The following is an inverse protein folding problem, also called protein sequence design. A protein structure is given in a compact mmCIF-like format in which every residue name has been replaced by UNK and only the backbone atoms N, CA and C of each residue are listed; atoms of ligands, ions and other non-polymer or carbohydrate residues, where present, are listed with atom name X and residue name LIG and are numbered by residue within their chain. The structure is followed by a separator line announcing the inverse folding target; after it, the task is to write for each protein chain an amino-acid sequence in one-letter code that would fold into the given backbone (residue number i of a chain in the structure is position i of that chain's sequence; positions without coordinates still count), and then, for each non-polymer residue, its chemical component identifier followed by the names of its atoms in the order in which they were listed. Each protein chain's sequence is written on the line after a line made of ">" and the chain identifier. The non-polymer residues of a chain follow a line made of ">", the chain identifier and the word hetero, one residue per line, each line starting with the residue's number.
data_IF_278809923023
#
_entry.id   IF_278809923023
#
_cell.length_a   1.000
_cell.length_b   1.000
_cell.length_c   1.000
_cell.angle_alpha   90.00
_cell.angle_beta   90.00
_cell.angle_gamma   90.00
#
_symmetry.space_group_name_H-M   'P 1'
#
loop_
_entity.id
_entity.type
_entity.pdbx_description
1 polymer ?
#
# COMPACT_ATOMS: atom_id res chain seq x y z
N UNK A 1 -5.19 32.01 27.32
CA UNK A 1 -3.95 31.68 26.49
C UNK A 1 -4.72 30.87 25.39
N UNK A 2 -4.90 30.43 24.38
CA UNK A 2 -5.30 29.26 23.52
C UNK A 2 -4.99 28.30 23.64
N UNK A 3 -4.99 27.30 24.25
CA UNK A 3 -4.34 26.00 24.66
C UNK A 3 -4.21 25.52 22.86
N UNK A 4 -2.86 24.86 23.25
CA UNK A 4 -2.35 24.16 21.69
C UNK A 4 -1.54 22.89 22.09
N UNK A 5 -2.26 22.05 21.03
CA UNK A 5 -2.00 20.88 21.17
C UNK A 5 -0.62 20.71 20.13
N UNK A 6 0.30 19.74 20.88
CA UNK A 6 1.91 19.46 20.45
C UNK A 6 1.79 17.87 20.02
N UNK A 7 2.19 17.58 19.07
CA UNK A 7 1.92 16.03 18.57
C UNK A 7 3.60 16.22 18.25
N UNK A 8 4.52 15.07 18.81
CA UNK A 8 5.41 14.87 18.55
C UNK A 8 5.50 13.14 18.31
N UNK A 9 6.05 13.34 16.30
CA UNK A 9 5.45 12.50 15.32
C UNK A 9 7.26 12.15 14.15
N UNK A 10 7.19 11.50 13.53
CA UNK A 10 7.91 11.79 12.60
C UNK A 10 6.80 11.43 11.11
N UNK A 11 7.59 11.79 10.09
CA UNK A 11 6.83 12.06 8.52
C UNK A 11 6.69 11.01 8.51
N UNK A 12 7.21 10.11 7.91
CA UNK A 12 7.15 8.98 7.76
C UNK A 12 6.54 7.66 8.43
N UNK A 13 5.90 8.08 10.22
CA UNK A 13 5.67 7.22 10.73
C UNK A 13 4.16 7.37 10.19
N UNK A 14 3.69 5.86 9.93
CA UNK A 14 2.13 5.61 9.86
C UNK A 14 1.09 6.01 10.90
N UNK A 15 1.98 5.37 12.34
CA UNK A 15 1.10 5.92 13.57
C UNK A 15 0.90 7.54 13.79
N UNK A 16 1.68 8.22 13.30
CA UNK A 16 1.72 9.93 13.05
C UNK A 16 0.78 10.27 12.34
N UNK A 17 0.56 9.80 10.92
CA UNK A 17 -0.16 9.79 9.72
C UNK A 17 -1.70 9.81 10.59
N UNK A 18 -1.65 8.89 11.41
CA UNK A 18 -2.97 8.59 12.31
C UNK A 18 -4.06 9.99 12.80
N UNK A 19 -3.03 10.69 14.09
CA UNK A 19 -3.26 11.32 14.66
C UNK A 19 -3.01 12.81 13.48
N UNK A 20 -2.38 12.83 12.85
CA UNK A 20 -2.45 14.20 11.42
C UNK A 20 -3.73 13.88 11.16
N UNK A 21 -4.29 13.11 10.48
CA UNK A 21 -5.66 12.81 9.93
C UNK A 21 -6.42 13.35 10.65
N UNK A 22 -6.83 12.79 11.61
CA UNK A 22 -7.75 12.97 12.91
C UNK A 22 -7.60 14.12 13.02
N UNK A 23 -6.84 15.16 13.76
CA UNK A 23 -6.74 16.63 14.38
C UNK A 23 -7.01 17.49 12.69
N UNK A 24 -6.82 17.23 11.81
CA UNK A 24 -6.86 17.61 9.89
C UNK A 24 -8.66 17.52 9.98
N UNK A 25 -8.57 16.10 10.46
CA UNK A 25 -10.49 16.28 9.92
C UNK A 25 -11.23 16.88 11.16
N UNK A 26 -10.78 16.44 12.58
CA UNK A 26 -11.69 17.27 13.53
C UNK A 26 -11.45 18.97 13.53
N UNK A 27 -10.57 19.40 12.86
CA UNK A 27 -10.01 21.15 12.65
C UNK A 27 -9.73 21.83 13.69
N UNK A 28 -8.59 20.88 14.65
CA UNK A 28 -8.03 21.02 15.64
C UNK A 28 -6.45 21.61 14.96
N UNK A 29 -6.43 22.59 15.91
CA UNK A 29 -4.71 23.34 15.26
C UNK A 29 -4.17 22.08 16.20
N UNK A 30 -2.60 22.38 15.81
CA UNK A 30 -1.24 22.22 16.59
C UNK A 30 -0.72 22.04 16.30
N UNK A 31 0.79 22.22 16.87
CA UNK A 31 2.29 22.50 16.77
C UNK A 31 2.83 20.83 16.52
N UNK A 32 3.25 20.83 15.19
CA UNK A 32 3.78 19.27 15.04
C UNK A 32 5.51 19.28 15.27
N UNK A 33 5.68 18.35 15.77
CA UNK A 33 7.16 18.50 16.61
C UNK A 33 7.65 16.92 15.42
N UNK A 34 8.61 17.41 14.61
CA UNK A 34 9.40 15.65 14.38
C UNK A 34 10.37 15.69 15.50
N UNK A 35 10.51 14.28 15.53
CA UNK A 35 11.44 13.42 16.11
C UNK A 35 12.06 12.98 15.33
N UNK A 36 13.57 13.06 15.59
CA UNK A 36 14.44 11.79 15.05
C UNK A 36 14.65 10.73 16.09
N UNK A 37 14.24 9.62 15.53
CA UNK A 37 14.29 8.37 16.38
C UNK A 37 15.50 7.42 16.34
N UNK A 38 16.33 7.97 15.32
CA UNK A 38 17.78 7.12 15.57
C UNK A 38 18.30 7.91 17.00
N UNK A 39 18.06 9.81 17.11
CA UNK A 39 18.54 10.77 18.44
C UNK A 39 17.52 10.91 18.80
N UNK A 40 16.51 10.26 20.10
CA UNK A 40 15.34 10.55 20.39
C UNK A 40 15.63 11.88 21.48
N UNK A 41 14.67 13.19 21.47
CA UNK A 41 14.55 13.84 22.33
C UNK A 41 13.84 13.38 23.83
N UNK A 42 14.86 14.25 24.79
CA UNK A 42 14.72 14.09 26.10
C UNK A 42 13.13 14.35 26.84
N UNK A 43 12.26 15.13 25.64
CA UNK A 43 10.91 15.17 25.67
C UNK A 43 10.29 13.96 25.40
N UNK A 44 10.58 13.37 24.41
CA UNK A 44 10.15 12.06 23.88
C UNK A 44 10.60 11.04 25.13
N UNK A 45 11.06 11.03 25.73
CA UNK A 45 12.00 10.22 26.54
C UNK A 45 10.79 10.39 27.80
N UNK A 46 10.77 12.02 28.22
CA UNK A 46 10.29 12.50 29.23
C UNK A 46 8.50 12.06 29.20
N UNK A 47 8.11 11.85 28.14
CA UNK A 47 6.71 12.07 28.10
C UNK A 47 6.14 10.26 27.98
N UNK A 48 6.90 9.33 26.96
CA UNK A 48 6.86 8.28 27.17
C UNK A 48 8.49 7.36 27.50
N UNK A 49 8.66 7.42 28.78
CA UNK A 49 9.43 6.58 29.30
C UNK A 49 9.66 5.15 29.24
N UNK A 50 8.59 4.85 29.00
CA UNK A 50 7.93 3.11 28.73
C UNK A 50 8.44 2.33 27.44
N UNK A 51 7.84 3.47 26.53
CA UNK A 51 7.81 2.59 24.95
C UNK A 51 8.75 3.91 24.85
N UNK A 52 8.93 4.52 25.11
CA UNK A 52 10.03 5.63 24.21
C UNK A 52 9.68 5.69 22.66
N UNK A 53 8.05 6.01 22.28
CA UNK A 53 7.97 5.70 20.78
C UNK A 53 7.06 6.58 20.60
N UNK A 54 6.99 7.50 19.91
CA UNK A 54 5.85 7.92 18.87
C UNK A 54 4.53 7.29 18.13
N UNK A 55 3.86 8.23 17.79
CA UNK A 55 3.23 9.44 18.07
C UNK A 55 3.19 9.94 19.48
N UNK A 56 3.66 10.76 20.31
CA UNK A 56 2.92 11.42 22.05
C UNK A 56 2.17 12.87 20.96
N UNK A 57 0.74 12.61 21.88
CA UNK A 57 -0.10 14.04 21.58
C UNK A 57 0.22 14.79 23.20
N UNK A 58 0.52 15.89 23.18
CA UNK A 58 0.73 16.46 24.42
C UNK A 58 -0.71 17.67 24.34
N UNK A 59 -1.77 17.84 25.57
CA UNK A 59 -2.77 18.26 25.48
C UNK A 59 -2.55 18.83 27.28
N UNK A 60 -2.45 20.11 26.97
CA UNK A 60 -1.90 21.24 28.39
C UNK A 60 -0.82 20.65 29.18
N UNK A 61 0.08 20.27 28.89
CA UNK A 61 0.77 19.09 29.24
C UNK A 61 1.21 17.78 29.68
N UNK A 62 0.12 17.47 29.57
CA UNK A 62 0.00 15.88 29.71
C UNK A 62 0.16 14.94 28.66
N UNK A 63 0.98 14.30 28.56
CA UNK A 63 1.11 13.53 27.44
C UNK A 63 -0.02 12.05 26.91
N UNK A 64 -0.54 11.82 25.86
CA UNK A 64 -0.67 10.71 25.60
C UNK A 64 -0.28 9.90 24.50
N UNK A 65 -0.05 8.96 24.92
CA UNK A 65 0.79 8.20 24.02
C UNK A 65 -0.30 6.57 23.41
N UNK A 66 0.94 6.10 22.20
CA UNK A 66 -0.36 4.73 21.74
C UNK A 66 -1.32 5.74 20.63
N UNK A 67 -0.94 5.54 19.37
CA UNK A 67 -2.14 6.32 18.47
C UNK A 67 -3.10 5.81 18.24
N UNK A 68 -3.85 4.85 18.40
CA UNK A 68 -5.20 4.23 18.60
C UNK A 68 -5.78 5.28 20.19
N UNK A 69 -5.12 5.14 21.11
CA UNK A 69 -5.22 5.48 22.48
C UNK A 69 -5.60 7.30 22.51
N UNK A 70 -4.76 7.76 21.78
CA UNK A 70 -4.75 9.18 21.07
C UNK A 70 -6.11 9.42 20.62
N UNK A 71 -6.25 8.89 19.06
CA UNK A 71 -7.45 8.92 18.74
C UNK A 71 -8.60 8.85 19.73
N UNK A 72 -9.07 7.93 20.74
CA UNK A 72 -9.80 7.69 21.14
C UNK A 72 -10.16 9.43 21.76
N UNK A 73 -9.03 9.05 22.82
CA UNK A 73 -8.72 10.90 23.44
C UNK A 73 -9.22 11.67 22.69
N UNK A 74 -8.64 12.33 21.40
CA UNK A 74 -9.03 13.29 20.39
C UNK A 74 -10.87 13.30 20.54
N UNK A 75 -11.13 11.95 20.13
CA UNK A 75 -12.86 11.62 19.93
C UNK A 75 -13.71 11.62 21.26
N UNK A 76 -13.19 11.59 22.37
CA UNK A 76 -13.58 12.04 23.62
C UNK A 76 -14.11 13.17 23.92
N UNK A 77 -12.85 13.75 24.01
CA UNK A 77 -12.84 15.59 24.28
C UNK A 77 -13.46 16.67 23.20
N UNK A 78 -13.60 16.53 21.95
CA UNK A 78 -13.91 16.89 20.79
C UNK A 78 -14.75 15.83 20.39
N UNK A 79 -15.96 15.57 20.88
CA UNK A 79 -17.24 14.69 20.38
C UNK A 79 -17.90 15.29 19.43
N UNK A 80 -17.93 16.74 19.39
CA UNK A 80 -18.85 17.44 18.50
C UNK A 80 -18.10 17.78 17.25
N UNK A 81 -17.14 17.75 17.47
CA UNK A 81 -15.74 17.66 15.79
C UNK A 81 -15.62 16.85 15.34
N UNK A 82 -16.59 16.41 14.59
CA UNK A 82 -15.99 14.99 13.68
C UNK A 82 -15.78 13.82 14.54
N UNK A 83 -17.05 13.42 14.46
CA UNK A 83 -16.99 12.07 15.43
C UNK A 83 -16.24 10.86 15.15
N UNK A 84 -15.40 10.56 15.13
CA UNK A 84 -14.07 9.16 14.71
C UNK A 84 -14.99 7.62 14.97
N UNK A 85 -16.00 7.62 16.01
CA UNK A 85 -16.56 6.35 16.57
C UNK A 85 -18.08 7.15 16.16
N UNK A 86 -18.73 5.57 15.71
CA UNK A 86 -20.09 5.55 15.82
C UNK A 86 -20.67 6.02 17.15
N UNK A 87 -21.79 6.13 17.24
CA UNK A 87 -22.78 7.15 18.38
C UNK A 87 -23.12 5.30 18.85
N UNK A 88 -23.88 4.66 18.21
CA UNK A 88 -24.21 3.23 18.36
C UNK A 88 -23.22 3.04 18.55
N UNK A 89 -24.07 2.04 20.39
CA UNK A 89 -23.12 1.24 21.12
C UNK A 89 -22.56 0.23 20.08
N UNK A 90 -22.95 -0.62 19.39
CA UNK A 90 -22.88 -1.97 18.54
C UNK A 90 -22.46 -1.39 17.53
N UNK A 91 -22.13 -0.35 16.56
CA UNK A 91 -21.40 -0.08 15.13
C UNK A 91 -19.93 0.17 15.96
N UNK A 92 -20.15 0.56 17.39
CA UNK A 92 -18.91 1.23 18.26
C UNK A 92 -18.07 -0.41 17.96
N UNK A 93 -18.77 -0.90 18.97
CA UNK A 93 -18.03 -2.18 19.08
C UNK A 93 -17.43 -3.14 18.25
N UNK A 94 -18.31 -2.84 17.42
CA UNK A 94 -17.39 -3.19 16.07
C UNK A 94 -16.36 -2.62 15.11
N UNK A 95 -16.63 -0.75 15.08
CA UNK A 95 -15.58 -0.32 14.59
C UNK A 95 -14.02 -0.89 15.42
N UNK A 96 -13.95 -1.15 16.75
CA UNK A 96 -13.26 -1.71 17.56
C UNK A 96 -12.84 -2.87 17.42
N UNK A 97 -13.80 -4.11 17.07
CA UNK A 97 -13.15 -5.36 16.68
C UNK A 97 -12.31 -5.23 15.06
N UNK A 98 -12.42 -4.25 14.34
CA UNK A 98 -12.00 -4.15 13.14
C UNK A 98 -10.66 -3.43 13.38
N UNK A 99 -10.55 -2.25 13.95
CA UNK A 99 -9.16 -1.76 14.22
C UNK A 99 -8.09 -3.08 15.52
N UNK A 100 -8.60 -3.64 16.27
CA UNK A 100 -7.65 -4.89 17.30
C UNK A 100 -7.85 -5.62 15.74
N UNK A 101 -8.46 -6.27 15.07
CA UNK A 101 -7.70 -7.56 14.13
C UNK A 101 -6.96 -6.59 13.20
N UNK A 102 -7.05 -5.49 12.99
CA UNK A 102 -5.84 -4.63 11.86
C UNK A 102 -4.88 -4.67 12.74
N UNK A 103 -4.82 -3.99 13.87
CA UNK A 103 -3.38 -3.74 14.40
C UNK A 103 -2.39 -5.23 14.58
N UNK A 104 -3.66 -6.60 14.97
CA UNK A 104 -2.69 -7.67 15.19
C UNK A 104 -2.56 -8.23 14.26
N UNK A 105 -2.64 -7.66 12.99
CA UNK A 105 -2.31 -8.56 11.77
C UNK A 105 -1.03 -7.32 11.03
N UNK A 106 -1.36 -6.12 11.31
CA UNK A 106 -0.62 -5.05 10.62
C UNK A 106 1.11 -5.52 10.85
N UNK A 107 1.10 -6.34 11.93
CA UNK A 107 2.74 -6.77 12.09
C UNK A 107 3.09 -7.52 10.35
N UNK A 108 2.52 -7.99 9.53
CA UNK A 108 2.69 -8.64 9.03
C UNK A 108 3.43 -7.92 7.46
N UNK A 109 2.48 -6.73 7.96
CA UNK A 109 2.86 -5.79 6.76
C UNK A 109 3.93 -4.92 6.74
N UNK A 110 4.66 -4.76 8.18
CA UNK A 110 6.20 -4.65 8.27
C UNK A 110 7.17 -5.18 8.37
N UNK A 111 6.63 -6.77 8.19
CA UNK A 111 7.56 -8.07 7.98
C UNK A 111 8.19 -8.13 5.84
N UNK A 112 6.79 -7.65 5.33
CA UNK A 112 7.17 -7.28 3.82
C UNK A 112 8.51 -6.74 3.55
N UNK A 113 8.56 -5.74 4.16
CA UNK A 113 9.80 -4.64 4.16
C UNK A 113 11.16 -5.12 4.93
N UNK A 114 10.69 -5.84 5.89
CA UNK A 114 12.26 -6.42 6.94
C UNK A 114 12.44 -7.96 6.64
N UNK A 115 12.03 -8.43 6.38
CA UNK A 115 12.01 -9.98 6.01
C UNK A 115 12.65 -10.40 4.41
N UNK A 116 13.22 -11.66 4.42
CA UNK A 116 13.60 -12.05 2.67
C UNK A 116 13.23 -13.43 2.55
N UNK A 117 12.93 -14.08 1.24
CA UNK A 117 13.05 -15.08 0.77
C UNK A 117 11.60 -15.97 1.80
N UNK A 118 11.51 -17.12 2.35
CA UNK A 118 10.64 -17.94 3.06
C UNK A 118 9.26 -16.55 3.41
N UNK A 119 10.08 -16.31 4.40
CA UNK A 119 9.70 -15.50 5.81
C UNK A 119 8.89 -13.77 5.03
N UNK A 120 9.37 -13.62 3.92
CA UNK A 120 8.79 -12.33 3.53
C UNK A 120 7.44 -12.90 2.51
N UNK A 121 7.67 -14.07 1.54
CA UNK A 121 6.56 -14.77 1.34
C UNK A 121 5.19 -15.17 2.08
N UNK A 122 5.47 -16.08 3.26
CA UNK A 122 4.79 -15.44 4.19
C UNK A 122 4.34 -14.55 4.60
N UNK A 123 4.77 -13.29 4.85
CA UNK A 123 4.25 -12.43 5.46
C UNK A 123 3.37 -11.87 4.28
N UNK A 124 3.40 -11.81 3.29
CA UNK A 124 2.80 -11.26 1.33
C UNK A 124 1.38 -12.00 2.11
N UNK A 125 1.48 -13.11 1.88
CA UNK A 125 0.69 -14.52 1.90
C UNK A 125 -0.04 -14.15 3.12
N UNK A 126 0.07 -13.85 4.54
CA UNK A 126 -0.46 -13.13 5.26
C UNK A 126 -1.52 -11.70 5.92
N UNK A 127 -0.30 -11.25 4.88
CA UNK A 127 -1.07 -9.90 4.55
C UNK A 127 -2.14 -9.54 3.72
N UNK A 128 -2.00 -10.51 2.35
CA UNK A 128 -3.14 -10.61 1.49
C UNK A 128 -4.40 -11.69 2.01
N UNK A 129 -4.29 -12.30 3.28
CA UNK A 129 -5.12 -12.74 3.73
C UNK A 129 -5.89 -12.41 4.25
N UNK A 130 -5.30 -10.66 5.54
CA UNK A 130 -6.14 -9.75 6.09
C UNK A 130 -6.58 -9.20 5.42
N UNK A 131 -6.24 -8.82 4.09
CA UNK A 131 -6.85 -8.08 3.01
C UNK A 131 -8.24 -8.26 2.65
N UNK A 132 -8.28 -9.83 2.05
CA UNK A 132 -9.10 -10.61 1.75
C UNK A 132 -10.44 -10.41 3.06
N UNK A 133 -10.66 -10.70 4.12
CA UNK A 133 -10.92 -10.87 5.58
C UNK A 133 -11.76 -9.48 5.54
N UNK A 134 -10.63 -8.98 5.19
CA UNK A 134 -11.33 -6.88 5.69
C UNK A 134 -12.50 -6.91 4.38
N UNK A 135 -11.87 -7.44 3.46
CA UNK A 135 -12.80 -6.77 1.98
C UNK A 135 -14.70 -7.75 2.45
N UNK A 136 -14.12 -9.03 2.45
CA UNK A 136 -15.46 -9.61 2.31
C UNK A 136 -16.40 -10.20 3.63
N UNK A 137 -15.39 -9.31 4.77
CA UNK A 137 -16.21 -9.22 5.83
C UNK A 137 -16.84 -7.68 7.02
N UNK A 138 -15.86 -6.76 6.13
CA UNK A 138 -16.44 -5.45 7.24
C UNK A 138 -17.09 -4.55 5.59
N UNK A 139 -16.83 -4.95 4.42
CA UNK A 139 -17.27 -3.97 3.93
C UNK A 139 -18.56 -4.86 2.77
N UNK A 140 -19.20 -6.09 3.20
CA UNK A 140 -20.00 -7.04 2.59
C UNK A 140 -21.62 -6.49 2.65
N UNK A 141 -22.19 -5.34 3.10
CA UNK A 141 -23.48 -5.02 3.38
C UNK A 141 -23.01 -3.66 2.91
N UNK A 142 -21.79 -3.00 1.99
CA UNK A 142 -21.92 -1.88 1.88
C UNK A 142 -21.27 -1.50 0.39
N UNK A 143 -22.96 -1.74 -0.27
CA UNK A 143 -22.67 -1.25 -2.06
C UNK A 143 -23.05 -0.02 -1.91
N UNK A 144 -21.48 0.60 -2.02
CA UNK A 144 -21.53 2.45 -2.49
C UNK A 144 -20.95 2.45 -1.50
N UNK A 145 -20.36 2.37 -0.42
CA UNK A 145 -19.92 3.48 0.82
C UNK A 145 -18.38 2.65 0.57
N UNK A 146 -17.44 3.71 0.25
CA UNK A 146 -15.72 3.75 0.65
C UNK A 146 -15.21 3.52 1.65
N UNK A 147 -16.17 3.85 2.86
CA UNK A 147 -15.76 4.01 4.14
C UNK A 147 -15.86 3.05 4.74
N UNK A 148 -15.45 2.21 5.81
CA UNK A 148 -15.39 0.80 6.09
C UNK A 148 -16.57 1.00 7.39
N UNK A 149 -17.45 2.56 7.90
CA UNK A 149 -18.62 2.56 9.06
C UNK A 149 -19.12 3.79 8.34
N UNK A 150 -21.00 3.82 8.05
CA UNK A 150 -21.06 4.83 8.65
C UNK A 150 -20.96 6.15 7.58
N UNK A 151 -20.57 6.04 6.27
CA UNK A 151 -20.22 6.61 5.23
C UNK A 151 -19.38 7.59 5.02
N UNK A 152 -18.37 7.84 6.18
CA UNK A 152 -17.67 8.90 6.49
C UNK A 152 -16.07 8.31 6.99
N UNK A 153 -15.10 9.57 6.56
CA UNK A 153 -13.69 8.54 7.22
C UNK A 153 -14.04 8.53 9.11
N UNK A 154 -14.03 7.17 9.14
CA UNK A 154 -13.82 6.64 11.08
C UNK A 154 -12.61 6.83 11.66
N UNK A 155 -12.30 5.90 12.70
CA UNK A 155 -11.37 5.50 13.29
C UNK A 155 -10.77 4.29 12.21
N UNK A 156 -11.76 2.92 11.88
CA UNK A 156 -11.21 1.82 11.13
C UNK A 156 -10.47 2.65 9.76
N UNK A 157 -11.38 3.36 9.41
CA UNK A 157 -10.51 4.05 7.91
C UNK A 157 -8.95 4.89 8.29
N UNK A 158 -8.79 5.43 9.75
CA UNK A 158 -8.08 5.78 9.68
C UNK A 158 -6.57 4.79 9.77
N UNK A 159 -7.01 3.90 11.24
CA UNK A 159 -6.15 2.84 11.70
C UNK A 159 -5.44 1.99 10.13
N UNK A 160 -6.26 1.92 9.27
CA UNK A 160 -5.92 1.10 7.87
C UNK A 160 -5.12 2.03 6.51
N UNK A 161 -5.39 3.55 6.30
CA UNK A 161 -5.66 3.87 5.41
C UNK A 161 -4.06 4.80 4.98
N UNK A 162 -2.96 4.35 6.04
CA UNK A 162 -1.69 4.63 5.97
C UNK A 162 -1.36 3.22 5.00
N UNK A 163 -1.90 2.16 5.04
CA UNK A 163 -1.61 1.22 4.19
C UNK A 163 -1.35 1.42 2.30
N UNK A 164 -3.01 2.37 2.02
CA UNK A 164 -2.89 2.93 1.29
C UNK A 164 -2.23 4.26 0.78
N UNK A 165 -1.61 4.92 1.45
CA UNK A 165 -0.49 5.61 1.53
C UNK A 165 0.82 5.16 1.38
N UNK A 166 1.30 3.85 1.73
CA UNK A 166 2.50 2.99 1.28
C UNK A 166 2.48 2.39 0.32
N UNK A 167 0.80 1.34 0.00
CA UNK A 167 1.08 0.50 -0.99
C UNK A 167 1.85 1.30 -2.70
N UNK A 168 1.09 2.63 -2.39
CA UNK A 168 1.24 3.50 -3.82
C UNK A 168 2.90 3.75 -4.06
N UNK A 169 3.49 3.17 -2.95
CA UNK A 169 5.21 3.11 -3.15
C UNK A 169 5.44 1.74 -4.18
N UNK A 170 4.53 1.05 -4.29
CA UNK A 170 5.05 -0.21 -5.11
C UNK A 170 3.77 -0.30 -6.28
N UNK A 171 5.08 -0.43 -7.57
CA UNK A 171 5.07 -1.64 -8.19
C UNK A 171 5.27 -1.10 -9.58
N UNK A 172 6.98 -1.43 -10.15
CA UNK A 172 7.15 -1.89 -11.48
C UNK A 172 7.25 -2.92 -12.39
N UNK A 173 6.85 -2.76 -13.94
CA UNK A 173 6.97 -3.20 -14.38
C UNK A 173 7.62 -2.87 -15.47
N UNK A 174 8.86 -3.82 -15.82
CA UNK A 174 9.72 -3.36 -17.11
C UNK A 174 10.11 -4.40 -18.27
N UNK A 175 9.75 -3.78 -19.15
CA UNK A 175 9.91 -4.60 -20.84
C UNK A 175 11.27 -4.57 -21.29
N UNK A 176 12.36 -4.54 -21.06
CA UNK A 176 13.70 -5.48 -21.71
C UNK A 176 14.23 -5.77 -23.29
N UNK A 177 15.10 -5.19 -23.43
CA UNK A 177 16.21 -5.74 -24.49
C UNK A 177 15.45 -6.59 -25.69
N UNK A 178 14.85 -5.61 -26.52
CA UNK A 178 14.57 -6.23 -28.06
C UNK A 178 15.42 -5.97 -28.99
N UNK A 179 15.53 -7.66 -29.57
CA UNK A 179 16.48 -7.88 -30.66
C UNK A 179 16.49 -7.25 -31.90
N UNK A 180 17.07 -7.19 -32.73
CA UNK A 180 16.99 -6.11 -33.64
C UNK A 180 15.93 -6.28 -34.54
N UNK A 181 15.03 -5.46 -34.77
CA UNK A 181 13.50 -5.18 -35.05
C UNK A 181 13.49 -4.68 -36.36
N UNK A 182 13.51 -5.30 -37.70
CA UNK A 182 12.78 -5.16 -38.91
C UNK A 182 11.58 -6.07 -39.16
N UNK A 183 9.90 -5.91 -39.55
CA UNK A 183 9.10 -4.56 -38.69
C UNK A 183 9.29 -4.10 -37.58
N UNK A 184 8.90 -2.84 -37.21
CA UNK A 184 9.09 -2.87 -35.91
C UNK A 184 7.88 -3.14 -34.66
N UNK A 185 8.59 -3.38 -33.38
CA UNK A 185 7.50 -4.03 -32.72
C UNK A 185 6.78 -2.82 -31.96
N UNK A 186 5.06 -3.05 -31.91
CA UNK A 186 4.63 -2.50 -31.13
C UNK A 186 3.56 -3.21 -30.25
N UNK A 187 3.27 -2.16 -28.66
CA UNK A 187 2.37 -2.87 -28.12
C UNK A 187 1.27 -2.32 -27.28
N UNK A 188 0.16 -2.66 -26.51
CA UNK A 188 -0.41 -1.92 -26.19
C UNK A 188 -0.83 -2.40 -24.93
N UNK A 189 -0.68 -2.30 -23.22
CA UNK A 189 -1.54 -2.51 -22.55
C UNK A 189 -2.12 -1.85 -21.69
N UNK A 190 -3.25 -2.25 -20.96
CA UNK A 190 -4.46 -1.77 -19.86
C UNK A 190 -4.83 -3.12 -19.25
N UNK A 191 -5.09 -2.25 -17.91
CA UNK A 191 -5.89 -3.09 -16.44
C UNK A 191 -7.29 -2.31 -16.25
N UNK A 192 -7.98 -2.99 -16.49
CA UNK A 192 -9.79 -2.40 -16.52
C UNK A 192 -9.71 -0.98 -16.87
N UNK A 193 -9.45 -0.07 -15.90
CA UNK A 193 -9.50 1.57 -16.42
C UNK A 193 -8.18 2.01 -16.59
N UNK A 194 -7.00 1.17 -16.12
CA UNK A 194 -6.09 2.01 -16.39
C UNK A 194 -5.30 1.73 -17.96
N UNK A 195 -5.19 2.54 -19.09
CA UNK A 195 -4.91 2.07 -20.18
C UNK A 195 -3.34 2.68 -20.85
N UNK A 196 -2.59 2.29 -21.17
CA UNK A 196 -1.22 2.29 -21.05
C UNK A 196 -1.27 3.20 -22.24
N UNK A 197 -1.83 3.18 -23.36
CA UNK A 197 -1.73 3.24 -25.03
C UNK A 197 -0.54 2.59 -25.74
N UNK A 198 -0.57 3.12 -27.05
CA UNK A 198 -0.03 1.69 -27.68
C UNK A 198 1.73 2.61 -27.88
N UNK A 199 2.52 1.60 -27.68
CA UNK A 199 3.96 2.17 -27.50
C UNK A 199 4.61 1.52 -29.10
N UNK A 200 5.73 1.78 -29.83
CA UNK A 200 6.51 1.78 -30.71
C UNK A 200 8.23 1.61 -29.94
N UNK A 201 8.53 0.27 -29.14
CA UNK A 201 9.80 0.45 -28.80
C UNK A 201 11.26 0.54 -29.71
N UNK A 202 12.05 0.99 -29.65
CA UNK A 202 12.97 0.78 -30.84
C UNK A 202 14.19 -0.34 -30.16
N UNK A 203 15.14 -0.53 -31.15
CA UNK A 203 16.08 -1.71 -30.52
C UNK A 203 16.77 -1.23 -29.33
N UNK A 204 16.56 -2.33 -28.33
CA UNK A 204 17.28 -2.13 -27.13
C UNK A 204 17.10 -1.40 -25.95
N UNK A 205 15.90 -0.78 -26.43
CA UNK A 205 14.59 0.42 -25.62
C UNK A 205 13.63 -0.73 -24.54
N UNK A 206 13.43 -0.26 -23.29
CA UNK A 206 13.38 -0.23 -22.10
C UNK A 206 11.97 0.23 -21.83
N UNK A 207 10.69 -0.64 -21.87
CA UNK A 207 9.81 0.35 -21.22
C UNK A 207 9.33 0.09 -20.03
N UNK A 208 9.26 0.97 -18.96
CA UNK A 208 8.68 0.89 -17.91
C UNK A 208 7.54 1.34 -17.39
N UNK A 209 6.65 1.21 -16.80
CA UNK A 209 5.59 1.61 -16.06
C UNK A 209 5.34 0.97 -14.58
N UNK A 210 4.65 1.75 -13.96
CA UNK A 210 4.30 2.08 -12.38
C UNK A 210 2.75 2.34 -12.12
N UNK A 211 2.12 1.31 -11.68
CA UNK A 211 0.56 1.76 -11.07
C UNK A 211 0.59 1.35 -9.95
N UNK A 212 -0.77 1.98 -9.04
CA UNK A 212 -0.87 1.67 -7.56
C UNK A 212 -1.61 0.36 -7.60
N UNK A 213 -1.46 -0.18 -6.92
CA UNK A 213 -1.96 -1.36 -6.55
C UNK A 213 -3.78 -1.04 -6.57
N UNK A 214 -4.65 -1.66 -6.65
CA UNK A 214 -5.96 -1.79 -6.64
C UNK A 214 -6.53 -2.39 -5.55
N UNK A 215 -6.56 -1.58 -4.07
CA UNK A 215 -6.95 -2.57 -2.59
C UNK A 215 -8.16 -3.44 -2.67
N UNK A 216 -8.84 -3.48 -3.41
CA UNK A 216 -10.49 -3.53 -3.44
C UNK A 216 -10.87 -4.37 -4.83
N UNK A 217 -9.70 -4.56 -5.86
CA UNK A 217 -10.28 -5.20 -7.13
C UNK A 217 -8.66 -5.98 -7.60
N UNK A 218 -8.83 -7.22 -7.90
CA UNK A 218 -7.74 -7.55 -8.66
C UNK A 218 -7.26 -6.46 -9.81
N UNK A 219 -6.25 -6.45 -9.94
CA UNK A 219 -5.38 -5.71 -10.99
C UNK A 219 -4.48 -6.75 -11.62
N UNK A 220 -4.75 -6.61 -13.43
CA UNK A 220 -4.29 -7.74 -14.16
C UNK A 220 -4.03 -6.29 -15.53
N UNK A 221 -2.95 -6.33 -15.80
CA UNK A 221 -2.32 -6.13 -17.39
C UNK A 221 -2.43 -7.20 -18.21
N UNK A 222 -3.06 -7.01 -18.99
CA UNK A 222 -3.24 -7.62 -20.62
C UNK A 222 -2.46 -6.84 -21.22
N UNK A 223 -1.29 -7.13 -22.19
CA UNK A 223 -0.88 -6.56 -23.15
C UNK A 223 -0.99 -7.17 -24.37
N UNK A 224 -0.98 -6.31 -25.28
CA UNK A 224 -0.83 -7.30 -26.58
C UNK A 224 0.25 -6.91 -27.53
N UNK A 225 0.87 -7.53 -28.12
CA UNK A 225 1.84 -7.34 -28.50
C UNK A 225 1.88 -7.39 -30.08
N UNK A 226 2.58 -6.78 -30.86
CA UNK A 226 2.69 -6.76 -33.03
C UNK A 226 4.17 -6.70 -33.16
N UNK A 227 4.62 -7.90 -34.13
CA UNK A 227 6.00 -7.77 -34.58
C UNK A 227 5.50 -8.05 -35.96
N UNK A 228 5.27 -7.67 -36.96
CA UNK A 228 5.38 -7.59 -38.30
C UNK A 228 3.62 -8.75 -38.53
N UNK A 229 3.42 -9.75 -38.77
CA UNK A 229 2.46 -10.46 -38.69
C UNK A 229 2.37 -11.74 -37.88
N UNK A 230 3.29 -11.25 -36.98
CA UNK A 230 3.24 -12.27 -35.29
C UNK A 230 2.34 -11.12 -34.57
N UNK A 231 1.60 -11.81 -33.45
CA UNK A 231 1.09 -11.33 -32.42
C UNK A 231 0.83 -11.91 -31.53
N UNK A 232 0.98 -11.44 -30.35
CA UNK A 232 0.70 -12.06 -29.25
C UNK A 232 0.06 -11.84 -27.67
N UNK A 233 -0.81 -11.91 -27.37
CA UNK A 233 -1.80 -11.20 -26.08
C UNK A 233 -1.61 -12.50 -25.00
N UNK A 234 -1.04 -11.44 -23.66
CA UNK A 234 -1.44 -12.33 -22.33
C UNK A 234 -1.03 -11.51 -21.51
N UNK A 235 -1.24 -11.75 -20.30
CA UNK A 235 -1.23 -11.04 -18.93
C UNK A 235 0.31 -10.82 -18.73
N UNK A 236 0.72 -9.90 -18.48
CA UNK A 236 2.21 -9.40 -18.06
C UNK A 236 2.10 -9.43 -16.52
N UNK A 237 0.90 -8.76 -16.18
CA UNK A 237 0.90 -8.94 -14.48
C UNK A 237 -0.38 -9.19 -14.41
N UNK A 238 -0.43 -9.96 -12.51
CA UNK A 238 -1.70 -10.08 -12.31
C UNK A 238 -1.48 -10.31 -10.41
N UNK A 239 -2.24 -9.63 -9.60
CA UNK A 239 -2.36 -9.52 -8.52
C UNK A 239 -2.53 -10.66 -8.07
N UNK A 240 -3.15 -11.61 -7.80
CA UNK A 240 -3.18 -12.96 -7.04
C UNK A 240 -2.45 -13.86 -7.90
N UNK A 241 -1.16 -13.66 -9.08
CA UNK A 241 -0.78 -14.66 -9.69
C UNK A 241 0.85 -14.12 -9.85
N UNK A 242 1.46 -12.92 -9.48
CA UNK A 242 3.04 -13.11 -8.87
C UNK A 242 3.09 -12.74 -10.64
N UNK A 243 3.36 -11.37 -11.28
CA UNK A 243 3.87 -11.25 -13.12
C UNK A 243 3.83 -12.58 -13.96
N UNK A 244 2.51 -12.76 -14.10
CA UNK A 244 2.02 -13.61 -15.10
C UNK A 244 0.93 -14.43 -14.06
N UNK A 245 0.66 -15.44 -14.77
CA UNK A 245 -0.60 -16.94 -13.91
C UNK A 245 0.40 -17.92 -13.16
N UNK A 246 1.63 -17.72 -13.29
CA UNK A 246 2.14 -18.91 -12.16
C UNK A 246 3.37 -18.30 -11.14
N UNK A 247 3.40 -17.14 -10.38
CA UNK A 247 4.18 -17.06 -9.22
C UNK A 247 5.89 -16.83 -9.07
N UNK A 248 6.26 -15.82 -8.52
CA UNK A 248 7.54 -15.31 -8.08
C UNK A 248 7.48 -14.30 -7.76
N UNK A 249 7.86 -14.06 -6.55
CA UNK A 249 8.17 -12.35 -5.91
C UNK A 249 9.15 -12.32 -4.92
N UNK A 250 10.27 -12.30 -5.59
CA UNK A 250 11.66 -12.03 -4.92
C UNK A 250 11.65 -10.54 -4.46
N UNK A 251 10.58 -9.59 -5.74
CA UNK A 251 11.31 -8.16 -5.40
C UNK A 251 10.75 -7.33 -5.79
N UNK A 252 9.16 -7.25 -5.90
CA UNK A 252 8.14 -6.45 -6.75
C UNK A 252 7.57 -5.71 -7.50
N UNK A 253 9.03 -6.67 -9.11
CA UNK A 253 9.22 -6.02 -10.06
C UNK A 253 9.04 -7.27 -10.99
N UNK A 254 8.19 -7.41 -11.92
CA UNK A 254 8.15 -8.06 -13.20
C UNK A 254 8.88 -7.84 -14.36
N UNK A 255 10.28 -8.70 -14.72
CA UNK A 255 10.86 -8.32 -15.91
C UNK A 255 10.62 -9.48 -16.86
N UNK A 256 10.55 -8.83 -18.21
CA UNK A 256 9.88 -8.93 -19.51
C UNK A 256 11.34 -8.95 -20.34
N UNK A 257 11.46 -9.82 -21.22
CA UNK A 257 12.56 -9.56 -22.08
C UNK A 257 12.03 -10.38 -23.45
N UNK A 258 11.70 -9.62 -24.88
CA UNK A 258 11.43 -10.28 -26.15
C UNK A 258 11.87 -10.34 -27.12
N UNK A 259 11.95 -11.37 -27.68
CA UNK A 259 13.13 -11.81 -28.63
C UNK A 259 12.22 -12.72 -29.48
N UNK A 260 12.97 -12.65 -31.00
CA UNK A 260 12.13 -12.61 -32.26
C UNK A 260 11.25 -14.38 -32.22
N UNK A 261 11.86 -15.02 -31.35
CA UNK A 261 11.15 -16.46 -30.84
C UNK A 261 9.89 -16.37 -29.90
N UNK A 262 9.86 -15.21 -28.80
CA UNK A 262 8.75 -15.17 -28.02
C UNK A 262 9.38 -14.25 -26.97
N UNK A 263 8.64 -15.08 -25.28
CA UNK A 263 8.43 -13.80 -24.68
C UNK A 263 9.00 -14.82 -23.09
N UNK A 264 10.18 -13.93 -22.90
CA UNK A 264 10.81 -14.15 -21.38
C UNK A 264 10.64 -13.70 -20.38
N UNK A 265 10.75 -14.68 -19.29
CA UNK A 265 10.55 -14.04 -18.32
C UNK A 265 11.13 -14.47 -16.70
N UNK A 266 11.48 -13.48 -16.17
CA UNK A 266 12.01 -13.64 -14.69
C UNK A 266 11.58 -12.75 -13.75
N UNK A 267 10.91 -13.64 -12.81
CA UNK A 267 10.45 -12.74 -11.09
C UNK A 267 11.70 -11.88 -10.03
N UNK A 268 13.08 -12.20 -10.64
CA UNK A 268 14.37 -11.48 -9.88
C UNK A 268 14.31 -10.28 -10.49
N UNK A 269 14.52 -8.89 -9.42
CA UNK A 269 14.76 -7.60 -9.69
C UNK A 269 16.46 -7.95 -10.95
N UNK A 270 16.14 -7.07 -12.07
CA UNK A 270 17.38 -6.87 -13.31
C UNK A 270 18.13 -8.15 -13.11
N UNK A 271 17.39 -9.41 -13.53
CA UNK A 271 18.30 -11.08 -13.70
C UNK A 271 19.10 -10.32 -15.18
N UNK A 272 20.09 -11.67 -14.96
CA UNK A 272 20.69 -11.57 -16.23
C UNK A 272 20.50 -12.23 -17.17
N UNK A 273 20.00 -11.77 -18.68
CA UNK A 273 19.34 -12.73 -19.36
C UNK A 273 19.40 -14.29 -19.59
N UNK A 274 20.44 -14.98 -19.08
CA UNK A 274 20.58 -16.19 -19.27
C UNK A 274 19.41 -16.68 -18.11
N UNK A 275 19.19 -16.23 -17.05
CA UNK A 275 17.74 -16.42 -16.06
C UNK A 275 16.82 -16.31 -16.50
N UNK A 276 16.33 -15.62 -17.87
CA UNK A 276 14.91 -15.18 -17.83
C UNK A 276 14.72 -16.73 -18.78
N UNK A 277 13.11 -17.04 -18.27
CA UNK A 277 12.61 -18.63 -19.04
C UNK A 277 11.49 -18.05 -19.86
N UNK A 278 11.83 -18.92 -20.86
CA UNK A 278 10.42 -18.26 -22.10
C UNK A 278 9.31 -18.91 -21.76
N UNK A 279 8.69 -18.08 -21.58
CA UNK A 279 7.08 -18.26 -20.99
C UNK A 279 5.93 -18.12 -22.31
N UNK A 280 5.96 -17.51 -23.07
CA UNK A 280 5.24 -17.34 -24.69
C UNK A 280 6.09 -17.65 -25.75
N UNK A 281 5.35 -18.22 -26.63
CA UNK A 281 5.69 -17.99 -28.21
C UNK A 281 5.24 -16.42 -28.43
N UNK A 282 5.56 -15.97 -29.79
CA UNK A 282 4.84 -15.21 -30.78
C UNK A 282 3.56 -15.79 -31.44
#
# INVERSE_FOLDING_TARGET
>A
MDQVLKLHGSWASPYSLRIIWALKLKGLPYEYIEEDLANKSDLLLKYNPIFKKIPILVDDGKPICESMLILEYLDQIWPNQYPLLPIDPYERALARFWVNYFEQKSVSLWMIFRSKGEEQEKAVNDSLEMLNIIEENAFKNQKNNIFFIGGKIGIVDIAFGWICHWLKIIEDVGVDGIEKNDPPIKFHCASGNDDLGIHYPKFNDDFKFKFGFNLFRETVFFCHFWWGTKDAIFEVYRDSGNCGAEGGLDSGTCYWLIKEDGFYFSPKYNPPASELIRKYGW
#
